data_IF_710774939083
#
_entry.id   IF_710774939083
#
_cell.length_a   1.000
_cell.length_b   1.000
_cell.length_c   1.000
_cell.angle_alpha   90.00
_cell.angle_beta   90.00
_cell.angle_gamma   90.00
#
_symmetry.space_group_name_H-M   'P 1'
#
loop_
_entity.id
_entity.type
_entity.pdbx_description
1 polymer ?
#
# COMPACT_ATOMS: atom_id res chain seq x y z
N UNK A 1 -16.54 8.31 -25.69
CA UNK A 1 -17.34 7.11 -26.03
C UNK A 1 -16.68 5.60 -25.27
N UNK A 2 -15.68 5.19 -25.57
CA UNK A 2 -14.98 4.32 -25.79
C UNK A 2 -14.38 4.09 -24.08
N UNK A 3 -13.85 5.34 -23.79
CA UNK A 3 -13.64 5.82 -22.18
C UNK A 3 -14.77 5.21 -20.74
N UNK A 4 -15.79 5.98 -21.23
CA UNK A 4 -17.18 5.79 -20.71
C UNK A 4 -17.12 4.11 -20.20
N UNK A 5 -17.40 3.58 -21.32
CA UNK A 5 -17.33 1.89 -21.14
C UNK A 5 -16.70 1.08 -20.63
N UNK A 6 -15.25 1.69 -20.17
CA UNK A 6 -14.67 1.19 -19.58
C UNK A 6 -14.68 1.17 -18.19
N UNK A 7 -14.73 2.64 -17.77
CA UNK A 7 -15.68 3.17 -16.46
C UNK A 7 -16.99 2.06 -16.13
N UNK A 8 -17.62 2.22 -16.58
CA UNK A 8 -18.87 1.81 -16.59
C UNK A 8 -18.54 0.23 -16.22
N UNK A 9 -17.51 -1.05 -17.03
CA UNK A 9 -17.41 -1.77 -16.44
C UNK A 9 -16.49 -1.81 -15.30
N UNK A 10 -15.70 -1.40 -14.89
CA UNK A 10 -15.07 -1.36 -13.40
C UNK A 10 -16.22 -0.99 -12.48
N UNK A 11 -17.29 -0.25 -12.39
CA UNK A 11 -18.08 -0.31 -11.68
C UNK A 11 -19.37 -1.32 -11.92
N UNK A 12 -19.31 -2.80 -12.70
CA UNK A 12 -20.22 -3.59 -12.50
C UNK A 12 -19.23 -4.26 -11.89
N UNK A 13 -18.09 -4.30 -12.01
CA UNK A 13 -17.25 -5.54 -11.20
C UNK A 13 -17.42 -5.02 -9.53
N UNK A 14 -17.15 -4.56 -9.17
CA UNK A 14 -17.81 -3.88 -7.56
C UNK A 14 -19.19 -4.24 -7.13
N UNK A 15 -20.13 -4.60 -8.45
CA UNK A 15 -21.22 -4.83 -7.72
C UNK A 15 -21.46 -6.77 -7.39
N UNK A 16 -20.33 -7.02 -7.77
CA UNK A 16 -20.35 -8.53 -7.85
C UNK A 16 -19.91 -9.28 -6.88
N UNK A 17 -18.41 -8.21 -5.80
CA UNK A 17 -18.09 -9.01 -5.06
C UNK A 17 -18.79 -8.75 -3.83
N UNK A 18 -20.10 -9.30 -3.47
CA UNK A 18 -20.59 -9.19 -1.99
C UNK A 18 -21.36 -10.42 -1.45
N UNK A 19 -20.18 -11.34 -1.33
CA UNK A 19 -20.37 -12.82 -0.57
C UNK A 19 -21.39 -12.61 -0.28
N UNK A 20 -22.42 -13.39 0.08
CA UNK A 20 -23.92 -13.52 0.37
C UNK A 20 -23.47 -14.76 0.99
N UNK A 21 -22.73 -14.41 2.27
CA UNK A 21 -22.29 -15.82 3.25
C UNK A 21 -23.83 -15.55 4.41
N UNK A 22 -24.59 -16.31 4.12
CA UNK A 22 -25.47 -17.24 4.83
C UNK A 22 -24.40 -18.22 6.29
N UNK A 23 -24.27 -17.74 6.83
CA UNK A 23 -23.95 -18.96 8.26
C UNK A 23 -25.03 -18.63 9.51
N UNK A 24 -25.79 -19.31 9.83
CA UNK A 24 -25.96 -20.90 10.14
C UNK A 24 -24.71 -20.25 11.90
N UNK A 25 -25.28 -20.08 12.61
CA UNK A 25 -24.92 -20.11 14.64
C UNK A 25 -25.24 -21.84 14.37
N UNK A 26 -23.45 -22.46 14.93
CA UNK A 26 -23.09 -23.27 15.55
C UNK A 26 -22.44 -23.04 16.81
N UNK A 27 -22.98 -22.56 17.78
CA UNK A 27 -22.94 -22.39 19.14
C UNK A 27 -22.43 -24.01 19.44
N UNK A 28 -20.82 -23.93 19.80
CA UNK A 28 -20.39 -24.89 21.03
C UNK A 28 -19.20 -25.04 20.80
N UNK A 29 -18.63 -25.32 22.90
CA UNK A 29 -18.23 -25.51 23.72
C UNK A 29 -16.65 -24.86 23.72
N UNK A 30 -16.19 -24.10 24.85
CA UNK A 30 -15.54 -23.94 25.80
C UNK A 30 -15.01 -24.93 26.17
N UNK A 31 -13.52 -25.30 25.73
CA UNK A 31 -12.65 -26.51 26.87
C UNK A 31 -11.47 -25.24 27.01
N UNK A 32 -11.75 -25.09 28.49
CA UNK A 32 -10.97 -24.47 29.80
C UNK A 32 -9.00 -25.09 29.84
N UNK A 33 -8.11 -24.99 28.99
CA UNK A 33 -7.07 -25.30 28.66
C UNK A 33 -6.37 -25.46 30.57
N UNK A 34 -6.56 -25.86 31.88
CA UNK A 34 -5.70 -25.92 32.81
C UNK A 34 -4.11 -26.08 32.56
N UNK A 35 -2.84 -24.98 32.36
CA UNK A 35 -1.65 -25.58 32.85
C UNK A 35 -1.14 -26.45 33.67
N UNK A 36 -1.14 -27.58 33.24
CA UNK A 36 -0.12 -28.78 34.56
C UNK A 36 1.03 -28.52 34.67
N UNK A 37 1.24 -28.14 36.48
CA UNK A 37 2.40 -27.68 36.84
C UNK A 37 3.39 -28.91 37.06
N UNK A 38 3.84 -29.13 35.97
CA UNK A 38 4.51 -30.73 35.71
C UNK A 38 5.99 -30.24 37.65
N UNK A 39 5.61 -31.12 38.75
CA UNK A 39 6.88 -31.43 39.86
C UNK A 39 8.08 -32.03 39.09
N UNK A 40 9.20 -31.67 39.56
CA UNK A 40 10.11 -32.35 39.60
C UNK A 40 10.73 -33.08 40.60
N UNK A 41 10.23 -34.52 40.46
CA UNK A 41 10.94 -35.68 41.22
C UNK A 41 12.08 -35.77 40.55
N UNK A 42 13.13 -36.77 41.58
CA UNK A 42 14.80 -37.26 41.35
C UNK A 42 15.96 -36.47 40.74
N UNK A 43 16.55 -35.89 41.98
CA UNK A 43 18.48 -36.10 42.03
C UNK A 43 18.43 -36.62 43.36
N UNK A 44 18.47 -38.05 43.49
CA UNK A 44 19.47 -38.41 44.34
C UNK A 44 20.50 -38.87 44.13
N UNK A 45 21.74 -38.23 44.81
CA UNK A 45 22.94 -38.44 44.74
C UNK A 45 24.12 -38.31 45.84
N UNK A 46 24.06 -39.02 47.45
CA UNK A 46 24.97 -39.18 47.92
C UNK A 46 26.18 -38.91 47.96
N UNK A 47 26.95 -37.74 48.36
CA UNK A 47 27.96 -37.31 48.82
C UNK A 47 28.53 -36.90 50.22
N UNK A 48 28.98 -37.79 51.43
CA UNK A 48 29.05 -37.74 52.48
C UNK A 48 30.89 -37.13 51.85
N UNK A 49 31.01 -35.68 51.84
CA UNK A 49 32.29 -35.17 52.35
C UNK A 49 32.37 -33.84 53.41
N UNK A 50 32.85 -35.10 54.64
CA UNK A 50 33.33 -34.35 56.01
C UNK A 50 34.67 -33.09 55.14
N UNK A 51 34.07 -32.02 54.95
CA UNK A 51 35.34 -30.76 55.46
C UNK A 51 35.31 -29.68 56.16
N UNK A 52 36.01 -29.19 57.10
CA UNK A 52 36.47 -28.15 57.86
C UNK A 52 35.36 -27.16 57.72
N UNK A 53 34.45 -26.65 58.72
CA UNK A 53 33.43 -25.68 59.24
C UNK A 53 33.69 -24.28 58.87
N UNK A 54 35.13 -24.15 58.93
CA UNK A 54 35.38 -22.59 58.21
C UNK A 54 35.09 -22.05 57.18
N UNK A 55 35.45 -22.60 55.81
CA UNK A 55 35.64 -22.36 54.95
C UNK A 55 34.94 -22.57 53.82
N UNK A 56 33.75 -23.59 54.64
CA UNK A 56 32.34 -23.84 53.59
C UNK A 56 31.37 -22.75 53.87
N UNK A 57 31.50 -21.88 55.24
CA UNK A 57 30.49 -20.99 55.23
C UNK A 57 31.04 -19.27 54.43
N UNK A 58 32.21 -19.23 54.08
CA UNK A 58 32.61 -18.13 52.94
C UNK A 58 31.99 -18.46 52.14
N UNK A 59 32.30 -20.10 51.05
CA UNK A 59 31.76 -19.81 50.13
C UNK A 59 30.52 -19.94 49.58
N UNK A 60 29.38 -20.43 50.75
CA UNK A 60 28.04 -20.80 50.84
C UNK A 60 27.37 -18.82 50.94
N UNK A 61 28.44 -18.03 51.68
CA UNK A 61 27.89 -17.00 51.66
C UNK A 61 28.46 -15.60 50.84
N UNK A 62 29.12 -16.45 49.47
CA UNK A 62 30.00 -15.73 48.16
C UNK A 62 29.01 -15.84 47.36
N UNK A 63 28.66 -17.18 47.61
CA UNK A 63 27.17 -17.58 46.50
C UNK A 63 26.22 -17.38 46.40
N UNK A 64 25.85 -16.70 47.58
CA UNK A 64 24.38 -16.18 48.19
C UNK A 64 24.26 -14.86 47.59
N UNK A 65 25.61 -14.41 47.84
CA UNK A 65 26.08 -12.98 47.47
C UNK A 65 25.71 -12.63 45.77
N UNK A 66 26.38 -13.36 44.98
CA UNK A 66 26.20 -13.41 43.61
C UNK A 66 25.13 -13.56 42.89
N UNK A 67 24.46 -14.45 43.91
CA UNK A 67 22.92 -14.83 43.29
C UNK A 67 22.19 -14.03 43.55
N UNK A 68 22.20 -13.15 44.40
CA UNK A 68 21.74 -12.27 45.04
C UNK A 68 21.87 -10.63 43.97
N UNK A 69 22.88 -10.21 43.53
CA UNK A 69 23.63 -9.14 42.27
C UNK A 69 22.67 -9.89 40.91
N UNK A 70 22.95 -10.95 40.67
CA UNK A 70 22.32 -11.60 39.69
C UNK A 70 21.01 -11.31 39.52
N UNK A 71 19.97 -12.03 40.57
CA UNK A 71 18.69 -11.53 40.77
C UNK A 71 18.12 -9.91 40.75
N UNK A 72 18.95 -9.35 41.17
CA UNK A 72 18.78 -7.69 41.46
C UNK A 72 19.20 -7.41 39.60
N UNK A 73 19.91 -7.85 39.20
CA UNK A 73 20.02 -7.17 37.94
C UNK A 73 19.14 -7.59 36.83
N UNK A 74 18.47 -9.36 37.53
CA UNK A 74 17.79 -9.48 36.22
C UNK A 74 16.19 -8.62 36.56
N UNK A 75 15.99 -7.90 38.28
CA UNK A 75 14.60 -7.30 38.03
C UNK A 75 14.98 -5.65 37.79
N UNK A 76 15.97 -5.33 37.34
CA UNK A 76 16.05 -3.90 36.72
C UNK A 76 16.06 -4.34 35.42
N UNK A 77 16.54 -5.16 34.81
CA UNK A 77 16.19 -5.46 33.26
C UNK A 77 14.77 -6.16 33.47
N UNK A 78 14.04 -6.58 34.30
CA UNK A 78 12.77 -6.53 33.90
C UNK A 78 11.70 -5.28 33.90
N UNK A 79 12.48 -4.29 34.86
CA UNK A 79 11.64 -2.85 34.98
C UNK A 79 12.56 -2.46 33.87
N UNK A 80 13.39 -2.39 33.14
CA UNK A 80 13.08 -1.79 31.97
C UNK A 80 12.18 -1.85 30.63
N UNK A 81 12.41 -3.38 30.72
CA UNK A 81 11.58 -3.75 29.68
C UNK A 81 10.14 -3.90 29.96
N UNK A 82 9.61 -3.53 31.09
CA UNK A 82 8.36 -2.75 31.45
C UNK A 82 7.77 -1.27 30.90
N UNK A 83 9.11 -0.29 31.61
CA UNK A 83 8.90 0.71 30.90
C UNK A 83 9.02 1.23 29.30
N UNK A 84 9.98 0.34 28.75
CA UNK A 84 9.92 0.10 26.97
C UNK A 84 8.65 -0.35 26.75
N UNK A 85 7.59 -1.07 27.00
CA UNK A 85 6.35 -1.48 26.94
C UNK A 85 5.23 -0.83 27.18
N UNK A 86 5.61 0.00 28.24
CA UNK A 86 4.76 1.08 28.70
C UNK A 86 4.46 2.18 27.51
N UNK A 87 5.62 2.48 26.98
CA UNK A 87 6.02 3.82 26.31
C UNK A 87 5.54 3.36 25.02
N UNK A 88 5.85 2.51 24.54
CA UNK A 88 5.57 1.26 23.09
C UNK A 88 3.47 1.81 23.03
N UNK A 89 3.13 1.24 23.92
CA UNK A 89 1.43 1.36 24.51
C UNK A 89 1.28 2.61 24.26
N UNK A 90 2.05 3.74 24.91
CA UNK A 90 1.68 4.77 24.66
C UNK A 90 1.08 5.53 23.58
N UNK A 91 2.62 5.92 22.78
CA UNK A 91 2.60 5.74 21.43
C UNK A 91 2.09 5.59 20.46
N UNK A 92 1.40 3.83 20.84
CA UNK A 92 0.60 3.57 19.91
C UNK A 92 -0.99 4.06 20.24
N UNK A 93 -1.59 4.23 21.49
CA UNK A 93 -2.48 5.07 21.98
C UNK A 93 -2.46 6.22 21.17
N UNK A 94 -1.72 6.98 21.29
CA UNK A 94 -1.46 8.61 20.45
C UNK A 94 -1.79 8.32 19.06
N UNK A 95 -1.07 7.59 18.55
CA UNK A 95 -1.02 7.19 17.01
C UNK A 95 -2.61 6.83 16.81
N UNK A 96 -3.10 5.72 17.80
CA UNK A 96 -4.61 5.40 17.58
C UNK A 96 -5.34 6.61 17.59
N UNK A 97 -5.69 7.37 18.20
CA UNK A 97 -6.83 8.39 18.70
C UNK A 97 -6.32 9.39 17.64
N UNK A 98 -4.88 9.57 17.00
CA UNK A 98 -4.97 10.61 16.22
C UNK A 98 -5.56 9.92 14.55
N UNK A 99 -5.55 9.01 14.60
CA UNK A 99 -6.11 7.66 13.02
C UNK A 99 -7.67 7.75 13.07
N UNK A 100 -8.30 7.81 14.90
CA UNK A 100 -9.82 7.66 14.89
C UNK A 100 -10.22 9.48 15.17
N UNK A 101 -9.58 10.34 15.05
CA UNK A 101 -9.82 11.92 15.01
C UNK A 101 -10.14 12.19 13.31
N UNK A 102 -8.74 11.93 12.89
CA UNK A 102 -9.04 11.31 11.23
C UNK A 102 -9.94 10.46 10.73
N UNK A 103 -10.42 9.57 11.18
CA UNK A 103 -11.36 9.03 10.96
C UNK A 103 -12.97 9.46 11.22
N UNK A 104 -12.89 10.56 12.02
CA UNK A 104 -14.21 11.03 12.21
C UNK A 104 -14.47 12.26 11.58
N UNK A 105 -13.31 12.72 11.46
CA UNK A 105 -13.14 13.97 10.23
C UNK A 105 -13.05 13.34 8.56
N UNK A 106 -12.59 11.92 8.60
CA UNK A 106 -12.83 11.11 6.78
C UNK A 106 -14.36 11.08 7.12
N UNK A 107 -14.88 10.67 7.57
CA UNK A 107 -16.53 10.75 7.52
C UNK A 107 -17.05 11.94 7.31
N UNK A 108 -16.70 12.84 7.82
CA UNK A 108 -17.70 13.90 7.83
C UNK A 108 -16.70 14.66 6.39
N UNK A 109 -15.65 14.66 5.66
CA UNK A 109 -15.57 15.00 4.80
C UNK A 109 -15.94 14.32 3.71
N UNK A 110 -16.26 12.69 3.81
CA UNK A 110 -16.92 11.92 2.88
C UNK A 110 -18.61 12.07 2.68
N UNK A 111 -19.11 12.92 3.58
CA UNK A 111 -20.23 13.27 3.45
C UNK A 111 -20.54 14.51 2.66
N UNK A 112 -19.44 15.28 2.81
CA UNK A 112 -18.81 16.68 2.13
C UNK A 112 -18.51 16.71 0.67
N UNK A 113 -18.03 15.22 0.52
CA UNK A 113 -17.38 14.65 -0.38
C UNK A 113 -18.72 13.88 -1.92
N UNK A 114 -19.68 13.08 -1.27
CA UNK A 114 -20.71 12.73 -1.92
C UNK A 114 -21.40 13.60 -2.64
N UNK A 115 -21.72 14.64 -2.50
CA UNK A 115 -21.72 15.93 -2.67
C UNK A 115 -21.22 16.70 -3.58
N UNK A 116 -19.46 17.24 -3.46
CA UNK A 116 -18.82 17.24 -4.37
C UNK A 116 -18.61 16.87 -5.59
N UNK A 117 -18.90 15.26 -5.83
CA UNK A 117 -18.72 15.02 -7.24
C UNK A 117 -20.10 15.63 -8.56
N UNK A 118 -21.14 15.66 -7.25
CA UNK A 118 -22.02 16.10 -8.09
C UNK A 118 -21.74 17.76 -8.31
N UNK A 119 -21.35 18.52 -7.44
CA UNK A 119 -20.62 19.50 -7.68
C UNK A 119 -19.37 20.23 -8.30
N UNK A 120 -18.97 18.98 -8.64
CA UNK A 120 -17.37 19.40 -9.50
C UNK A 120 -17.67 19.23 -11.06
N UNK A 121 -18.69 18.30 -11.21
CA UNK A 121 -19.43 17.89 -12.76
C UNK A 121 -20.36 19.37 -13.37
N UNK A 122 -21.23 20.06 -12.33
CA UNK A 122 -21.84 20.87 -12.80
C UNK A 122 -20.74 22.17 -12.20
N UNK A 123 -19.82 22.73 -11.86
CA UNK A 123 -18.83 23.38 -11.79
C UNK A 123 -17.98 23.43 -13.18
N UNK A 124 -17.17 21.90 -13.97
CA UNK A 124 -16.28 21.92 -14.82
C UNK A 124 -17.58 22.35 -16.13
N UNK A 125 -18.64 22.42 -15.82
CA UNK A 125 -19.68 22.53 -17.15
C UNK A 125 -20.06 24.59 -17.33
N UNK A 126 -20.27 24.87 -15.65
CA UNK A 126 -20.10 26.53 -15.89
C UNK A 126 -18.87 27.03 -16.39
N UNK A 127 -17.70 26.17 -15.47
CA UNK A 127 -16.56 26.93 -16.22
C UNK A 127 -16.36 26.83 -17.83
N UNK A 128 -16.55 25.61 -18.48
CA UNK A 128 -16.77 26.15 -20.02
C UNK A 128 -17.49 26.57 -20.58
N UNK A 129 -18.44 26.95 -19.55
CA UNK A 129 -19.63 27.95 -20.85
C UNK A 129 -18.96 29.65 -20.07
N UNK A 130 -18.30 29.77 -18.63
CA UNK A 130 -17.58 30.95 -18.42
C UNK A 130 -16.55 31.10 -19.27
N UNK A 131 -15.85 30.05 -19.48
CA UNK A 131 -14.37 30.52 -20.30
C UNK A 131 -14.86 31.04 -21.82
N UNK A 132 -15.68 31.00 -22.14
CA UNK A 132 -16.07 31.21 -23.57
C UNK A 132 -16.80 32.60 -23.32
N UNK A 133 -17.25 32.76 -22.03
CA UNK A 133 -17.74 34.25 -21.79
C UNK A 133 -16.54 35.23 -21.62
N UNK A 134 -15.44 34.17 -20.48
CA UNK A 134 -13.58 35.46 -20.77
C UNK A 134 -13.35 36.13 -21.32
N UNK A 135 -13.59 34.94 -22.75
CA UNK A 135 -13.03 35.80 -23.99
C UNK A 135 -13.68 36.34 -25.01
N UNK A 136 -14.86 36.87 -24.04
CA UNK A 136 -15.52 38.26 -25.04
C UNK A 136 -15.56 39.48 -23.84
N UNK A 137 -14.91 39.21 -22.23
CA UNK A 137 -15.11 40.13 -20.98
C UNK A 137 -13.69 40.45 -21.09
N UNK A 138 -13.47 41.99 -20.78
CA UNK A 138 -12.52 42.96 -20.47
C UNK A 138 -12.04 42.85 -19.05
N UNK A 139 -10.70 42.05 -18.51
CA UNK A 139 -10.29 42.02 -17.33
C UNK A 139 -10.76 42.28 -15.90
N UNK A 140 -11.66 43.74 -16.14
CA UNK A 140 -12.43 44.17 -14.82
C UNK A 140 -13.61 44.07 -14.38
N UNK A 141 -14.17 43.51 -15.19
CA UNK A 141 -15.56 42.94 -14.96
C UNK A 141 -16.92 41.67 -15.05
N UNK A 142 -16.00 40.77 -15.00
CA UNK A 142 -16.43 39.57 -15.37
C UNK A 142 -16.62 38.96 -13.79
N UNK A 143 -17.45 39.70 -13.18
CA UNK A 143 -17.99 38.52 -11.21
C UNK A 143 -18.30 37.50 -11.67
N UNK A 144 -19.39 37.30 -12.39
CA UNK A 144 -19.80 35.46 -13.06
C UNK A 144 -18.92 34.59 -13.06
N UNK A 145 -17.76 34.99 -13.95
CA UNK A 145 -16.49 34.56 -14.31
C UNK A 145 -15.36 33.99 -13.24
N UNK A 146 -15.19 35.12 -12.25
CA UNK A 146 -14.16 34.87 -11.39
C UNK A 146 -15.24 33.92 -10.30
N UNK A 147 -16.80 33.84 -9.90
CA UNK A 147 -17.12 33.24 -9.18
C UNK A 147 -17.55 31.66 -9.57
N UNK A 148 -17.25 31.35 -10.94
CA UNK A 148 -17.35 30.07 -11.90
C UNK A 148 -15.65 30.17 -11.50
N UNK A 149 -14.63 30.51 -11.48
CA UNK A 149 -13.23 29.77 -11.15
C UNK A 149 -13.41 29.52 -9.60
N UNK A 150 -13.74 29.99 -8.68
CA UNK A 150 -13.71 29.97 -7.37
C UNK A 150 -14.38 28.53 -6.92
N UNK A 151 -16.09 28.13 -7.56
CA UNK A 151 -16.52 27.39 -7.45
C UNK A 151 -16.04 25.87 -8.41
N UNK A 152 -15.14 26.37 -9.37
CA UNK A 152 -14.09 25.21 -9.43
C UNK A 152 -13.10 24.59 -8.96
N UNK A 153 -12.37 25.68 -8.64
CA UNK A 153 -11.17 25.42 -7.51
C UNK A 153 -11.38 24.68 -6.18
N UNK A 154 -12.97 25.29 -5.11
CA UNK A 154 -13.77 24.03 -4.03
C UNK A 154 -13.99 22.88 -5.27
N UNK A 155 -14.48 22.67 -5.98
CA UNK A 155 -14.70 21.89 -6.01
C UNK A 155 -13.69 20.54 -6.73
N UNK A 156 -12.44 20.88 -7.29
CA UNK A 156 -11.04 20.60 -7.70
C UNK A 156 -10.45 19.71 -6.59
N UNK A 157 -10.55 21.07 -5.83
CA UNK A 157 -9.95 20.46 -4.56
C UNK A 157 -10.52 19.13 -3.24
N UNK A 158 -11.80 19.56 -3.26
CA UNK A 158 -12.99 18.35 -2.72
C UNK A 158 -12.84 16.97 -3.72
N UNK A 159 -12.76 17.07 -4.85
CA UNK A 159 -12.56 15.63 -5.37
C UNK A 159 -11.03 15.36 -5.37
N UNK A 160 -9.81 16.02 -4.82
CA UNK A 160 -8.53 15.50 -4.23
C UNK A 160 -8.76 14.94 -3.39
N UNK A 161 -9.43 15.55 -2.44
CA UNK A 161 -9.75 15.51 -0.76
C UNK A 161 -10.40 13.44 -1.30
N UNK A 162 -11.53 13.27 -1.94
CA UNK A 162 -11.87 12.45 -2.49
C UNK A 162 -10.54 10.92 -2.48
N UNK A 163 -9.69 11.28 -3.53
CA UNK A 163 -8.75 10.74 -3.69
C UNK A 163 -7.81 10.16 -2.91
N UNK A 164 -7.41 11.16 -2.35
CA UNK A 164 -6.70 10.82 -1.08
C UNK A 164 -6.97 10.06 -0.14
N UNK A 165 -8.61 10.30 0.40
CA UNK A 165 -9.39 9.02 1.09
C UNK A 165 -9.24 7.71 0.45
N UNK A 166 -10.11 7.69 -0.72
CA UNK A 166 -10.09 6.38 -1.46
C UNK A 166 -8.69 5.34 -1.07
N UNK A 167 -7.20 6.47 -1.67
CA UNK A 167 -6.17 6.11 -1.02
C UNK A 167 -5.29 6.09 0.19
N UNK A 168 -5.88 6.65 1.23
CA UNK A 168 -5.60 5.85 2.61
C UNK A 168 -6.62 4.00 2.87
N UNK A 169 -7.87 4.31 2.58
CA UNK A 169 -8.67 2.95 2.85
C UNK A 169 -7.83 2.10 1.97
N UNK A 170 -6.99 1.77 0.65
CA UNK A 170 -6.58 1.00 -0.08
C UNK A 170 -5.00 0.58 0.62
N UNK A 171 -4.30 1.64 1.78
CA UNK A 171 -3.31 1.87 2.38
C UNK A 171 -3.49 0.63 3.45
N UNK A 172 -4.76 1.39 4.32
CA UNK A 172 -5.02 0.50 5.25
C UNK A 172 -5.00 -0.67 5.13
N UNK A 173 -6.08 -1.35 4.10
CA UNK A 173 -6.60 -2.57 3.58
C UNK A 173 -5.43 -3.24 2.85
N UNK A 174 -4.28 -3.00 2.67
CA UNK A 174 -2.94 -3.77 2.07
C UNK A 174 -2.56 -4.74 3.09
N UNK A 175 -1.93 -5.72 2.71
CA UNK A 175 -0.58 -6.43 3.67
C UNK A 175 0.72 -6.11 3.52
N UNK A 176 0.64 -4.60 3.48
CA UNK A 176 2.02 -4.10 3.95
C UNK A 176 2.18 -4.26 5.35
N UNK A 177 3.69 -4.14 5.51
CA UNK A 177 4.02 -4.00 6.77
C UNK A 177 3.79 -2.70 7.95
N UNK A 178 2.95 -2.62 8.79
CA UNK A 178 2.66 -1.77 9.86
C UNK A 178 3.31 -0.49 10.07
N UNK A 179 4.49 -0.39 9.73
CA UNK A 179 5.61 0.78 9.72
C UNK A 179 5.72 1.43 8.50
N UNK A 180 5.32 0.39 7.38
CA UNK A 180 4.95 1.16 6.43
C UNK A 180 3.99 1.60 6.09
N UNK A 181 2.47 1.09 6.52
CA UNK A 181 1.39 1.76 6.78
C UNK A 181 1.20 2.93 7.15
N UNK A 182 1.77 3.28 8.64
CA UNK A 182 1.81 4.04 9.43
C UNK A 182 2.48 5.46 8.40
N UNK A 183 3.83 5.25 8.14
CA UNK A 183 4.47 6.00 7.17
C UNK A 183 3.23 6.52 6.34
N UNK A 184 2.98 6.02 5.13
CA UNK A 184 2.23 6.29 4.11
C UNK A 184 0.98 6.81 4.36
N UNK A 185 0.18 6.63 5.70
CA UNK A 185 -1.02 7.21 6.16
C UNK A 185 -0.42 8.53 6.57
N UNK A 186 0.57 8.70 7.15
CA UNK A 186 1.13 10.03 8.15
C UNK A 186 1.14 11.00 7.10
N UNK A 187 1.83 10.57 5.85
CA UNK A 187 2.20 11.07 4.38
C UNK A 187 1.05 11.66 4.12
N UNK A 188 0.21 11.25 4.11
CA UNK A 188 -1.36 11.13 3.16
C UNK A 188 -2.41 12.31 4.18
N UNK A 189 -2.29 11.67 5.46
CA UNK A 189 -2.81 13.15 5.97
C UNK A 189 -2.23 14.51 6.36
N UNK A 190 -1.23 14.74 6.16
CA UNK A 190 -0.14 16.30 5.84
C UNK A 190 -0.88 16.90 4.51
N UNK A 191 -1.26 16.02 3.77
CA UNK A 191 -1.46 16.42 2.16
C UNK A 191 -2.90 16.48 2.01
N UNK A 192 -3.59 15.71 2.75
CA UNK A 192 -5.33 15.86 3.42
C UNK A 192 -5.04 17.07 4.12
N UNK A 193 -4.63 17.71 4.91
CA UNK A 193 -4.82 18.70 5.46
C UNK A 193 -3.93 20.18 5.22
N UNK A 194 -3.14 20.04 4.06
CA UNK A 194 -3.07 21.05 3.04
C UNK A 194 -3.57 21.20 2.08
N UNK A 195 -4.68 20.81 1.88
CA UNK A 195 -5.83 20.40 0.46
C UNK A 195 -6.93 21.11 1.49
N UNK A 196 -7.51 20.39 2.61
CA UNK A 196 -8.38 21.25 3.29
C UNK A 196 -8.28 22.77 3.70
N UNK A 197 -6.82 23.07 3.87
CA UNK A 197 -6.87 24.49 3.90
C UNK A 197 -6.60 25.04 2.89
N UNK A 198 -6.03 24.40 1.62
CA UNK A 198 -6.41 25.07 0.08
C UNK A 198 -7.69 25.36 0.12
N UNK A 199 -8.76 24.18 0.13
CA UNK A 199 -9.96 24.51 -0.39
C UNK A 199 -10.67 25.52 0.54
N UNK A 200 -10.79 25.67 1.48
CA UNK A 200 -10.65 26.61 2.96
C UNK A 200 -10.75 28.00 2.57
N UNK A 201 -9.29 28.07 1.95
CA UNK A 201 -9.12 29.50 1.65
C UNK A 201 -9.51 30.01 -0.15
N UNK A 202 -9.92 29.00 -0.75
CA UNK A 202 -10.57 28.89 -2.07
C UNK A 202 -12.35 29.66 -1.74
N UNK A 203 -12.74 28.85 -0.72
CA UNK A 203 -14.04 29.07 -0.32
C UNK A 203 -14.34 30.42 0.43
N UNK A 204 -12.92 31.21 1.04
CA UNK A 204 -13.37 32.49 1.37
C UNK A 204 -13.13 33.77 0.72
N UNK A 205 -12.90 33.05 -0.92
CA UNK A 205 -12.92 34.12 -1.81
C UNK A 205 -13.96 34.87 -2.20
N UNK A 206 -14.34 36.10 -2.48
CA UNK A 206 -15.72 36.76 -2.83
C UNK A 206 -15.62 36.98 -4.08
N UNK A 207 -16.50 37.51 -4.87
CA UNK A 207 -16.34 38.19 -6.32
C UNK A 207 -15.49 39.35 -6.11
N UNK A 208 -14.95 39.94 -5.25
CA UNK A 208 -13.96 41.13 -4.97
C UNK A 208 -12.73 40.57 -5.10
N UNK A 209 -12.69 39.29 -5.23
CA UNK A 209 -11.13 38.73 -5.12
C UNK A 209 -10.58 39.20 -6.53
N UNK A 210 -8.82 39.38 -6.34
CA UNK A 210 -8.27 39.49 -7.18
C UNK A 210 -7.80 38.45 -8.38
N UNK A 211 -7.85 38.47 -9.29
CA UNK A 211 -7.07 37.55 -10.82
C UNK A 211 -5.75 36.61 -10.28
N UNK A 212 -4.78 37.62 -9.17
CA UNK A 212 -3.81 36.64 -9.15
C UNK A 212 -3.97 35.75 -7.51
N UNK A 213 -5.14 36.20 -6.39
CA UNK A 213 -5.12 35.74 -5.36
C UNK A 213 -5.98 34.26 -6.50
N UNK A 214 -6.81 34.34 -6.97
CA UNK A 214 -7.43 33.06 -7.68
C UNK A 214 -6.30 32.33 -8.33
N UNK A 215 -5.21 32.86 -9.03
CA UNK A 215 -4.26 31.92 -9.66
C UNK A 215 -3.22 31.50 -8.73
N UNK A 216 -2.92 32.16 -8.28
CA UNK A 216 -2.21 31.72 -6.45
C UNK A 216 -2.63 30.51 -5.45
N UNK A 217 -4.06 30.09 -5.73
CA UNK A 217 -4.27 29.23 -4.95
C UNK A 217 -4.69 28.08 -5.90
N UNK A 218 -4.97 28.29 -7.16
CA UNK A 218 -5.09 27.19 -8.25
C UNK A 218 -4.10 26.53 -8.67
N UNK A 219 -2.49 27.18 -8.08
CA UNK A 219 -1.11 27.28 -8.40
C UNK A 219 -0.63 26.08 -7.31
N UNK A 220 -0.85 26.49 -6.06
CA UNK A 220 -0.85 25.70 -4.55
C UNK A 220 -1.54 24.38 -4.75
N UNK A 221 -2.95 24.51 -5.22
CA UNK A 221 -3.55 23.14 -5.39
C UNK A 221 -3.10 22.21 -6.46
N UNK A 222 -2.57 22.81 -7.35
CA UNK A 222 -1.75 22.27 -8.30
C UNK A 222 -0.83 21.16 -7.87
N UNK A 223 -0.04 21.90 -7.20
CA UNK A 223 1.52 21.29 -6.48
C UNK A 223 1.53 20.84 -5.23
N UNK A 224 0.20 20.96 -4.24
CA UNK A 224 -0.29 20.37 -3.41
C UNK A 224 -0.59 18.54 -4.11
N UNK A 225 -1.27 18.38 -5.22
CA UNK A 225 -1.60 17.80 -5.83
C UNK A 225 -0.89 16.86 -6.59
N UNK A 226 0.47 17.63 -7.14
CA UNK A 226 1.19 16.33 -7.47
C UNK A 226 1.98 16.21 -6.65
N UNK A 227 2.00 16.46 -5.50
CA UNK A 227 2.86 15.98 -4.18
C UNK A 227 1.96 14.49 -3.94
N UNK A 228 1.17 15.05 -3.46
CA UNK A 228 0.00 13.86 -3.37
C UNK A 228 0.05 12.60 -4.26
N UNK A 229 0.29 12.84 -5.59
CA UNK A 229 0.42 12.08 -7.17
C UNK A 229 1.43 11.49 -6.74
N UNK A 230 2.31 11.77 -6.06
CA UNK A 230 3.85 11.38 -6.05
C UNK A 230 4.15 9.96 -5.14
N UNK A 231 3.48 10.46 -4.18
CA UNK A 231 3.20 9.43 -3.20
C UNK A 231 2.36 8.50 -3.17
N UNK A 232 0.87 8.70 -4.27
CA UNK A 232 -0.07 7.38 -4.48
C UNK A 232 0.97 6.74 -5.21
N UNK A 233 1.82 7.33 -6.60
CA UNK A 233 2.80 6.60 -7.28
C UNK A 233 3.98 5.37 -6.47
N UNK A 234 4.05 5.44 -5.44
CA UNK A 234 5.08 5.30 -4.36
C UNK A 234 4.19 4.06 -3.61
N UNK A 235 2.64 4.23 -2.79
CA UNK A 235 2.27 3.72 -2.52
C UNK A 235 1.36 2.29 -3.11
N UNK A 236 0.94 3.34 -4.25
CA UNK A 236 0.78 1.76 -5.32
C UNK A 236 1.89 0.95 -5.85
N UNK A 237 2.62 1.66 -6.24
CA UNK A 237 4.04 0.67 -6.58
C UNK A 237 4.84 -0.28 -5.22
N UNK A 238 4.43 0.05 -3.91
CA UNK A 238 4.30 -0.47 -3.12
C UNK A 238 3.82 -1.66 -2.87
N UNK A 239 2.76 -1.76 -3.12
CA UNK A 239 1.52 -2.75 -3.14
C UNK A 239 1.70 -3.48 -3.91
N UNK A 240 1.89 -3.20 -5.04
CA UNK A 240 2.38 -4.16 -6.36
C UNK A 240 3.54 -4.62 -6.43
N UNK A 241 4.48 -4.14 -5.54
CA UNK A 241 5.66 -5.29 -4.79
C UNK A 241 5.42 -6.34 -4.61
N UNK A 242 5.01 -6.02 -3.29
CA UNK A 242 4.56 -7.03 -2.15
C UNK A 242 3.21 -7.83 -2.67
N UNK A 243 2.14 -7.57 -3.82
CA UNK A 243 1.68 -8.78 -4.62
C UNK A 243 2.75 -9.55 -5.24
N UNK A 244 3.87 -8.88 -5.88
CA UNK A 244 4.79 -10.09 -6.80
C UNK A 244 5.56 -10.67 -6.04
N UNK A 245 6.17 -10.29 -4.99
CA UNK A 245 6.77 -11.60 -3.59
C UNK A 245 5.63 -12.19 -3.46
N UNK A 246 4.48 -11.63 -3.15
CA UNK A 246 3.67 -12.81 -2.81
C UNK A 246 3.41 -14.04 -3.78
N UNK A 247 3.33 -13.53 -5.01
CA UNK A 247 3.56 -14.52 -6.00
C UNK A 247 4.39 -15.35 -6.62
N UNK A 248 5.73 -14.92 -6.53
CA UNK A 248 7.20 -15.43 -6.54
C UNK A 248 7.29 -16.26 -5.58
N UNK A 249 6.75 -16.00 -4.11
CA UNK A 249 7.04 -17.23 -3.05
C UNK A 249 5.88 -18.42 -3.22
N UNK A 250 4.76 -18.06 -3.90
CA UNK A 250 4.39 -19.16 -3.92
C UNK A 250 4.31 -19.84 -5.43
N UNK A 251 5.09 -19.49 -6.71
CA UNK A 251 5.92 -19.72 -7.43
C UNK A 251 6.95 -21.21 -7.20
N UNK A 252 7.41 -20.27 -5.97
CA UNK A 252 8.58 -21.09 -5.35
C UNK A 252 8.04 -22.05 -4.74
N UNK A 253 6.97 -22.35 -4.01
CA UNK A 253 6.25 -23.73 -3.65
C UNK A 253 5.84 -24.35 -4.84
N UNK A 254 5.43 -24.00 -5.97
CA UNK A 254 5.06 -24.99 -6.99
C UNK A 254 6.56 -25.79 -7.26
N UNK A 255 7.48 -24.98 -7.23
CA UNK A 255 8.61 -25.96 -7.56
C UNK A 255 9.08 -26.75 -7.12
N UNK A 256 9.23 -26.87 -5.69
CA UNK A 256 9.10 -28.65 -4.82
C UNK A 256 7.52 -29.53 -4.70
N UNK A 257 6.81 -28.88 -5.33
CA UNK A 257 6.07 -29.92 -6.20
C UNK A 257 6.53 -30.55 -7.58
N UNK A 258 6.78 -29.49 -8.20
CA UNK A 258 7.28 -30.41 -9.78
C UNK A 258 8.20 -31.02 -9.45
N UNK A 259 9.55 -30.96 -8.83
CA UNK A 259 10.55 -31.89 -8.27
C UNK A 259 10.31 -33.31 -7.93
N UNK A 260 9.02 -33.22 -6.67
CA UNK A 260 8.70 -34.42 -6.38
C UNK A 260 7.73 -35.31 -7.19
N UNK A 261 7.06 -34.43 -8.00
CA UNK A 261 6.01 -35.24 -9.19
C UNK A 261 7.57 -35.61 -10.16
N UNK A 262 8.44 -35.19 -10.81
CA UNK A 262 9.39 -35.59 -11.42
C UNK A 262 10.21 -36.65 -10.91
N UNK A 263 11.06 -36.65 -9.76
CA UNK A 263 11.29 -37.68 -8.98
C UNK A 263 10.42 -38.94 -8.90
N UNK A 264 8.91 -38.83 -8.38
CA UNK A 264 7.84 -40.01 -8.94
C UNK A 264 7.72 -40.65 -10.38
N UNK A 265 7.97 -39.91 -11.20
CA UNK A 265 7.95 -40.09 -12.61
C UNK A 265 9.31 -41.01 -12.58
N UNK A 266 9.89 -40.53 -12.46
CA UNK A 266 11.80 -41.14 -12.61
C UNK A 266 11.99 -42.57 -12.17
N UNK A 267 11.11 -42.33 -10.64
CA UNK A 267 11.14 -43.93 -9.75
C UNK A 267 10.13 -45.12 -10.70
N UNK A 268 9.20 -44.38 -11.41
CA UNK A 268 8.13 -45.32 -12.56
C UNK A 268 9.16 -45.45 -13.87
N UNK A 269 10.10 -45.19 -13.88
CA UNK A 269 11.17 -45.67 -15.03
C UNK A 269 10.73 -44.41 -16.43
N UNK A 270 10.19 -43.77 -16.42
CA UNK A 270 9.40 -42.02 -17.29
C UNK A 270 10.83 -41.48 -17.55
N UNK A 271 10.53 -41.07 -18.72
CA UNK A 271 12.34 -40.38 -19.47
C UNK A 271 11.89 -39.50 -18.95
N UNK A 272 12.67 -38.27 -17.79
CA UNK A 272 12.00 -36.97 -17.30
C UNK A 272 13.03 -36.22 -17.89
N UNK A 273 13.53 -36.17 -18.83
CA UNK A 273 14.43 -35.35 -19.24
C UNK A 273 14.04 -33.57 -19.84
N UNK A 274 13.11 -34.26 -20.66
CA UNK A 274 12.20 -32.71 -20.80
C UNK A 274 11.69 -31.67 -19.95
N UNK A 275 11.01 -32.92 -18.73
CA UNK A 275 10.75 -31.93 -17.60
C UNK A 275 11.21 -31.40 -16.87
N UNK A 276 12.47 -32.11 -16.49
CA UNK A 276 13.51 -31.31 -15.86
C UNK A 276 14.15 -30.06 -16.65
N UNK A 277 14.13 -30.21 -17.92
CA UNK A 277 14.57 -28.86 -18.68
C UNK A 277 13.30 -27.62 -18.63
N UNK A 278 12.32 -28.54 -18.73
CA UNK A 278 11.32 -27.10 -18.13
C UNK A 278 10.81 -26.29 -16.80
N UNK A 279 11.31 -27.67 -15.52
CA UNK A 279 11.29 -27.01 -14.44
C UNK A 279 12.64 -25.88 -13.92
N UNK A 280 13.79 -26.19 -14.97
CA UNK A 280 15.03 -25.53 -15.16
C UNK A 280 14.49 -23.99 -16.11
N UNK A 281 13.79 -24.15 -16.86
CA UNK A 281 13.40 -22.70 -17.83
C UNK A 281 12.42 -22.13 -16.63
N UNK A 282 11.57 -22.50 -15.71
CA UNK A 282 10.68 -22.00 -14.62
C UNK A 282 11.62 -21.09 -14.18
N UNK A 283 12.70 -22.47 -13.23
CA UNK A 283 13.40 -21.24 -12.27
C UNK A 283 13.79 -20.44 -12.64
N UNK A 284 14.60 -20.38 -13.61
CA UNK A 284 15.45 -19.72 -14.41
C UNK A 284 14.56 -17.88 -14.25
N UNK A 285 13.40 -18.03 -14.96
CA UNK A 285 12.43 -17.06 -15.14
C UNK A 285 12.26 -16.56 -14.15
N UNK A 286 11.77 -17.28 -12.63
CA UNK A 286 11.54 -16.35 -11.28
C UNK A 286 12.42 -16.09 -10.73
N UNK A 287 13.90 -16.70 -11.00
CA UNK A 287 14.81 -15.78 -10.93
C UNK A 287 15.57 -14.63 -11.08
N UNK A 288 15.00 -14.40 -12.40
CA UNK A 288 15.05 -13.08 -13.17
C UNK A 288 14.04 -12.23 -12.49
N UNK A 289 12.81 -13.31 -12.52
CA UNK A 289 11.46 -11.67 -11.85
C UNK A 289 11.88 -11.37 -10.20
N UNK A 290 12.45 -12.12 -9.58
CA UNK A 290 12.85 -11.88 -8.21
C UNK A 290 14.07 -10.89 -8.03
N UNK A 291 15.30 -10.91 -9.25
CA UNK A 291 16.07 -9.59 -9.41
C UNK A 291 15.64 -8.43 -10.34
N UNK A 292 14.70 -8.51 -10.90
CA UNK A 292 13.92 -7.31 -11.35
C UNK A 292 13.22 -7.13 -10.35
N UNK A 293 12.58 -7.37 -9.44
CA UNK A 293 11.85 -7.35 -7.89
C UNK A 293 12.67 -6.48 -7.32
N UNK A 294 13.91 -6.79 -6.97
CA UNK A 294 14.88 -6.30 -6.01
C UNK A 294 15.74 -4.99 -6.68
N UNK A 295 15.56 -5.00 -7.84
CA UNK A 295 16.06 -3.93 -8.69
C UNK A 295 15.02 -2.71 -8.79
N UNK A 296 14.16 -2.98 -8.89
CA UNK A 296 12.82 -1.91 -8.63
C UNK A 296 12.62 -0.94 -7.29
N UNK A 297 12.58 -1.91 -6.43
CA UNK A 297 12.52 -1.63 -5.20
C UNK A 297 13.49 -0.69 -4.42
N UNK A 298 14.75 -1.40 -5.26
CA UNK A 298 16.45 0.10 -4.81
C UNK A 298 15.95 1.02 -6.10
N UNK A 299 15.55 0.69 -7.24
CA UNK A 299 15.54 2.29 -7.87
C UNK A 299 14.46 3.37 -7.36
N UNK A 300 13.13 2.75 -6.78
CA UNK A 300 11.78 2.72 -7.03
C UNK A 300 11.09 3.43 -8.40
N UNK A 301 11.56 2.93 -9.40
CA UNK A 301 11.15 2.63 -10.26
C UNK A 301 9.98 2.07 -10.84
N UNK A 302 9.33 2.31 -11.37
CA UNK A 302 7.63 1.77 -11.78
C UNK A 302 7.43 1.08 -12.71
N UNK A 303 8.43 1.33 -13.49
CA UNK A 303 8.60 0.77 -14.89
C UNK A 303 9.66 -0.15 -15.05
N UNK A 304 10.76 -0.61 -13.91
CA UNK A 304 10.70 -2.39 -14.07
C UNK A 304 9.93 -3.04 -13.06
N UNK A 305 8.79 -2.69 -12.54
CA UNK A 305 7.71 -3.73 -11.88
C UNK A 305 6.72 -4.12 -12.88
N UNK A 306 7.12 -3.10 -14.35
CA UNK A 306 5.90 -3.91 -15.64
C UNK A 306 6.91 -4.97 -16.38
N UNK A 307 7.97 -5.26 -16.33
CA UNK A 307 9.01 -6.18 -16.52
C UNK A 307 8.71 -7.37 -15.45
N UNK A 308 8.67 -7.38 -14.46
CA UNK A 308 8.58 -8.05 -13.11
C UNK A 308 6.79 -8.86 -13.83
N UNK A 309 5.94 -8.18 -14.19
CA UNK A 309 4.59 -8.17 -14.44
C UNK A 309 4.57 -8.96 -15.61
N UNK A 310 5.92 -9.13 -17.01
CA UNK A 310 5.73 -9.97 -18.21
C UNK A 310 6.75 -11.38 -17.58
N UNK A 311 7.81 -11.00 -16.77
CA UNK A 311 8.29 -12.61 -16.36
C UNK A 311 7.32 -13.10 -15.27
N UNK A 312 6.41 -12.77 -14.36
CA UNK A 312 5.18 -13.54 -14.35
C UNK A 312 4.66 -14.11 -15.34
N UNK A 313 3.96 -13.33 -16.30
CA UNK A 313 3.20 -13.75 -17.13
C UNK A 313 3.67 -14.91 -17.84
N UNK A 314 5.46 -15.08 -17.70
CA UNK A 314 6.12 -15.79 -19.14
C UNK A 314 6.25 -17.23 -17.81
N UNK A 315 6.57 -17.08 -16.73
CA UNK A 315 6.60 -18.13 -15.79
C UNK A 315 4.97 -18.81 -15.84
N UNK A 316 4.17 -18.17 -15.33
CA UNK A 316 3.10 -18.67 -15.34
C UNK A 316 2.93 -19.53 -17.15
N UNK A 317 3.05 -19.56 -17.80
CA UNK A 317 3.11 -19.88 -18.70
C UNK A 317 3.69 -21.49 -19.17
N UNK A 318 5.36 -21.59 -18.56
CA UNK A 318 5.68 -22.50 -18.06
C UNK A 318 5.21 -23.35 -17.10
N UNK A 319 4.86 -22.91 -16.31
CA UNK A 319 4.00 -23.60 -14.99
C UNK A 319 2.76 -24.81 -16.14
N UNK A 320 2.17 -24.05 -16.94
CA UNK A 320 1.15 -24.83 -17.59
C UNK A 320 2.22 -26.20 -18.68
N UNK A 321 3.07 -25.42 -19.05
CA UNK A 321 3.65 -26.61 -19.75
C UNK A 321 4.43 -27.69 -19.31
N UNK A 322 4.94 -27.35 -18.14
CA UNK A 322 5.68 -28.64 -17.07
C UNK A 322 4.33 -29.99 -16.58
N UNK A 323 2.86 -29.07 -15.89
CA UNK A 323 2.10 -29.47 -15.79
C UNK A 323 1.16 -30.45 -16.56
N UNK A 324 1.13 -29.87 -18.32
CA UNK A 324 0.91 -30.69 -19.00
C UNK A 324 2.03 -31.86 -19.71
N UNK A 325 2.95 -31.53 -18.96
CA UNK A 325 3.63 -32.81 -19.22
C UNK A 325 4.15 -33.62 -18.55
N UNK A 326 3.91 -33.21 -17.15
CA UNK A 326 3.66 -34.37 -16.14
C UNK A 326 2.36 -35.08 -15.87
N UNK A 327 1.52 -34.77 -16.96
CA UNK A 327 0.15 -35.06 -16.81
C UNK A 327 0.18 -36.31 -18.51
N UNK A 328 0.79 -35.83 -19.26
CA UNK A 328 1.33 -36.95 -20.47
C UNK A 328 2.35 -38.06 -19.80
N UNK A 329 3.18 -37.62 -18.98
CA UNK A 329 3.95 -38.36 -18.53
C UNK A 329 3.71 -39.66 -17.81
N UNK A 330 2.30 -39.36 -16.87
CA UNK A 330 1.64 -40.12 -15.96
C UNK A 330 0.48 -40.50 -16.49
N UNK A 331 0.39 -41.01 -18.25
CA UNK A 331 -0.65 -41.50 -19.03
C UNK A 331 -1.82 -41.24 -19.06
N UNK A 332 -1.91 -39.43 -18.14
CA UNK A 332 -3.16 -39.04 -17.76
C UNK A 332 -4.16 -39.59 -16.46
N UNK A 333 -3.29 -40.14 -16.07
CA UNK A 333 -3.41 -41.02 -14.52
C UNK A 333 -3.33 -40.03 -13.22
N UNK A 334 -3.69 -38.66 -13.22
CA UNK A 334 -3.15 -37.80 -12.19
C UNK A 334 -3.46 -37.97 -10.86
N UNK A 335 -3.53 -38.65 -9.87
CA UNK A 335 -3.03 -38.14 -8.56
C UNK A 335 -2.22 -37.99 -8.22
N UNK A 336 -2.88 -36.38 -8.57
CA UNK A 336 -2.00 -35.59 -7.73
C UNK A 336 -2.71 -34.84 -6.29
N UNK A 337 -2.01 -35.40 -5.07
CA UNK A 337 -2.65 -35.32 -4.16
C UNK A 337 -3.02 -34.19 -4.49
N UNK A 338 -4.25 -33.28 -4.23
CA UNK A 338 -4.79 -32.13 -4.25
C UNK A 338 -5.01 -32.07 -2.85
N UNK A 339 -3.97 -31.60 -2.04
CA UNK A 339 -3.82 -31.25 -0.84
C UNK A 339 -4.59 -29.59 -1.17
N UNK A 340 -5.52 -30.11 0.12
CA UNK A 340 -6.75 -28.38 -0.04
C UNK A 340 -6.13 -27.59 0.22
N UNK A 341 -4.91 -26.95 -0.52
CA UNK A 341 -3.88 -25.82 -1.04
C UNK A 341 -4.42 -24.97 -2.58
N UNK A 342 -5.88 -25.52 -2.80
CA UNK A 342 -6.29 -25.03 -4.08
C UNK A 342 -5.76 -22.87 -3.93
N UNK A 343 -4.77 -22.98 -4.01
CA UNK A 343 -4.37 -20.89 -3.96
C UNK A 343 -4.86 -21.33 -5.60
N UNK A 344 -6.28 -20.57 -5.16
CA UNK A 344 -7.11 -19.99 -6.57
C UNK A 344 -6.29 -18.49 -6.78
N UNK A 345 -4.97 -18.47 -7.51
CA UNK A 345 -4.72 -17.43 -8.08
C UNK A 345 -5.39 -16.92 -9.09
N UNK A 346 -6.89 -16.23 -8.69
CA UNK A 346 -7.14 -15.20 -9.15
C UNK A 346 -6.72 -14.00 -10.07
N UNK A 347 -5.67 -14.20 -11.21
CA UNK A 347 -5.46 -13.81 -11.67
C UNK A 347 -5.75 -12.16 -12.02
N UNK A 348 -6.49 -11.37 -11.44
CA UNK A 348 -6.81 -10.26 -11.58
C UNK A 348 -5.65 -8.98 -10.97
N UNK A 349 -4.43 -9.14 -11.31
CA UNK A 349 -3.80 -8.65 -12.06
C UNK A 349 -3.40 -7.69 -13.37
N UNK A 350 -4.82 -6.84 -13.58
CA UNK A 350 -4.54 -5.79 -14.74
C UNK A 350 -4.03 -5.04 -14.40
N UNK A 351 -3.08 -4.55 -13.89
CA UNK A 351 -2.11 -3.48 -14.10
C UNK A 351 -3.35 -2.56 -14.99
N UNK A 352 -4.01 -1.88 -14.71
CA UNK A 352 -4.74 -0.44 -15.47
C UNK A 352 -3.76 0.07 -14.58
N UNK A 353 -2.73 0.68 -16.20
CA UNK A 353 -2.28 2.22 -15.83
C UNK A 353 -2.79 2.78 -16.64
N UNK A 354 -3.52 3.91 -15.78
CA UNK A 354 -4.10 4.76 -15.85
C UNK A 354 -2.90 5.69 -16.26
N UNK A 355 -2.81 6.07 -17.76
CA UNK A 355 -1.93 6.69 -17.83
C UNK A 355 -2.85 7.98 -18.28
N UNK A 356 -3.33 8.71 -17.73
CA UNK A 356 -3.74 10.21 -17.22
C UNK A 356 -2.18 11.09 -17.30
N UNK A 357 -1.79 11.07 -18.20
CA UNK A 357 -0.46 11.66 -18.45
C UNK A 357 -1.28 12.90 -19.33
N UNK A 358 -2.18 14.09 -18.33
CA UNK A 358 -2.77 15.32 -18.85
C UNK A 358 -1.64 16.21 -19.07
N UNK A 359 -0.99 15.59 -20.48
CA UNK A 359 -0.42 16.80 -20.88
C UNK A 359 -1.24 18.15 -21.56
N UNK A 360 -1.32 19.37 -20.07
CA UNK A 360 -1.48 19.83 -19.95
C UNK A 360 -0.38 21.22 -20.86
N UNK A 361 -0.84 20.62 -22.33
CA UNK A 361 -0.41 21.82 -23.04
C UNK A 361 -0.03 23.64 -22.83
N UNK A 362 0.68 23.83 -22.02
CA UNK A 362 1.27 25.27 -21.30
C UNK A 362 1.22 25.60 -22.66
N UNK A 363 0.74 26.31 -23.77
CA UNK A 363 1.10 27.54 -25.09
C UNK A 363 0.59 28.24 -23.89
N UNK A 364 1.48 28.96 -23.27
CA UNK A 364 1.60 30.83 -23.08
C UNK A 364 2.79 31.22 -23.29
N UNK A 365 2.54 31.69 -24.66
CA UNK A 365 3.52 32.18 -25.74
C UNK A 365 3.64 33.42 -24.86
N UNK A 366 4.56 34.00 -24.16
CA UNK A 366 4.53 35.36 -23.47
C UNK A 366 5.02 36.26 -24.37
N UNK A 367 4.56 37.28 -25.46
CA UNK A 367 4.92 37.93 -26.27
C UNK A 367 5.39 39.23 -25.82
N UNK A 368 6.64 39.61 -24.73
CA UNK A 368 7.49 40.58 -24.67
C UNK A 368 7.51 41.70 -25.26
N UNK A 369 5.95 42.51 -25.34
CA UNK A 369 6.49 43.46 -25.93
C UNK A 369 7.40 44.43 -25.50
N UNK A 370 8.51 44.33 -25.56
CA UNK A 370 9.51 46.02 -25.19
C UNK A 370 9.68 47.21 -26.01
N UNK A 371 8.53 48.16 -25.39
CA UNK A 371 8.32 49.45 -25.99
C UNK A 371 9.77 50.10 -25.06
N UNK A 372 10.64 50.50 -26.15
CA UNK A 372 11.82 51.62 -26.40
C UNK A 372 11.67 51.99 -27.29
N UNK A 373 11.39 53.76 -27.13
CA UNK A 373 12.37 54.92 -28.05
C UNK A 373 11.86 55.54 -27.81
N UNK A 374 12.28 56.43 -27.08
CA UNK A 374 13.32 57.38 -27.49
C UNK A 374 12.87 58.70 -27.91
N UNK A 375 12.87 59.99 -27.44
CA UNK A 375 12.18 60.68 -27.65
C UNK A 375 13.09 61.64 -29.04
N UNK A 376 12.49 62.94 -29.29
CA UNK A 376 12.71 63.69 -29.69
C UNK A 376 12.40 65.24 -29.93
N UNK A 377 12.01 65.95 -29.14
CA UNK A 377 11.89 67.34 -29.55
C UNK A 377 12.67 68.69 -29.03
N UNK A 378 13.80 69.17 -30.19
CA UNK A 378 14.18 70.65 -29.88
C UNK A 378 13.38 70.88 -31.36
N UNK A 379 12.93 72.10 -30.89
CA UNK A 379 12.87 73.60 -31.70
C UNK A 379 12.44 74.59 -31.08
#
# INVERSE_FOLDING_TARGET
MKAFKALLLIMLLVISAVPLVVAQDSTDDSASATVDAQSPDDIDQDTSIEMRDGDKQIEIRDRIKDDKVEVREKLRDAEKREEFREKIRDDRAEVREKLRDAKELRIEVRERIKNAKEHFEKARLKIKEHKAQLKSCSDENCPEAKQGAIDFLVASGERILDKIVEIQERVEASDLEESRKEELLSALAEHEATMIDLVSQAEALDETATRDQIKDISKEMRDAWRAVQKDLKKAASTAVEHKFQGLIVSAEKLIDRFEKAKDKLAEKGADVSDLEAAIQDYKETLAQAQETLDAARASGDTSELREVAKLLREAHAKVRAVVAQIKDLNQGSLEVESGDDSVEVESDAEVESGDDSVEVESDTEVESVTEVESGDDSV
#
